data_IF_058677898699
#
_entry.id   IF_058677898699
#
_cell.length_a   1.000
_cell.length_b   1.000
_cell.length_c   1.000
_cell.angle_alpha   90.00
_cell.angle_beta   90.00
_cell.angle_gamma   90.00
#
_symmetry.space_group_name_H-M   'P 1'
#
loop_
_entity.id
_entity.type
_entity.pdbx_description
1 polymer ?
#
# COMPACT_ATOMS: atom_id res chain seq x y z
N UNK A 1 15.60 26.84 8.07
CA UNK A 1 16.40 26.21 9.69
C UNK A 1 17.17 26.70 9.68
N UNK A 2 16.89 27.07 11.54
CA UNK A 2 18.08 28.08 12.12
C UNK A 2 19.30 27.38 12.56
N UNK A 3 20.30 27.86 12.91
CA UNK A 3 21.81 27.02 13.05
C UNK A 3 21.43 25.70 14.78
N UNK A 4 20.25 26.63 15.23
CA UNK A 4 19.68 25.80 16.17
C UNK A 4 19.04 24.61 16.45
N UNK A 5 17.96 24.60 15.33
CA UNK A 5 17.34 23.57 14.38
C UNK A 5 18.44 22.49 13.99
N UNK A 6 19.57 22.45 13.26
CA UNK A 6 20.26 22.24 12.97
C UNK A 6 21.54 21.58 13.88
N UNK A 7 21.72 21.76 14.81
CA UNK A 7 22.12 21.26 15.90
C UNK A 7 21.70 19.96 16.45
N UNK A 8 19.92 20.53 17.04
CA UNK A 8 19.10 19.94 17.22
C UNK A 8 18.85 18.36 16.92
N UNK A 9 18.95 18.83 15.32
CA UNK A 9 18.58 17.72 14.61
C UNK A 9 19.88 16.91 14.82
N UNK A 10 21.39 17.25 14.33
CA UNK A 10 22.58 16.52 14.79
C UNK A 10 22.49 16.00 15.98
N UNK A 11 22.10 16.37 17.26
CA UNK A 11 22.59 15.75 18.34
C UNK A 11 21.37 14.19 18.38
N UNK A 12 20.13 14.39 18.10
CA UNK A 12 19.02 13.55 17.67
C UNK A 12 19.37 12.63 16.69
N UNK A 13 20.05 12.28 15.87
CA UNK A 13 20.85 11.35 14.93
C UNK A 13 22.32 10.54 15.82
N UNK A 14 22.93 11.77 16.10
CA UNK A 14 24.42 11.10 16.96
C UNK A 14 23.62 10.26 18.24
N UNK A 15 22.19 10.17 18.90
CA UNK A 15 22.02 10.23 20.26
C UNK A 15 21.31 8.70 19.23
N UNK A 16 20.44 8.54 18.10
CA UNK A 16 19.84 7.75 18.15
C UNK A 16 21.28 6.64 17.17
N UNK A 17 21.46 7.00 16.85
CA UNK A 17 22.97 5.90 16.55
C UNK A 17 24.09 5.26 17.58
N UNK A 18 23.97 5.73 18.45
CA UNK A 18 24.80 5.74 19.80
C UNK A 18 23.81 4.45 20.43
N UNK A 19 22.61 4.96 20.73
CA UNK A 19 21.92 3.66 21.07
C UNK A 19 21.82 2.53 20.46
N UNK A 20 21.84 2.71 19.00
CA UNK A 20 21.83 1.02 18.04
C UNK A 20 22.84 0.81 17.99
N UNK A 21 24.07 1.45 18.46
CA UNK A 21 25.62 0.82 18.13
C UNK A 21 25.46 -0.22 19.62
N UNK A 22 24.80 0.21 20.85
CA UNK A 22 24.61 -0.41 21.59
C UNK A 22 24.39 -1.67 21.97
N UNK A 23 22.75 -2.07 20.50
CA UNK A 23 22.21 -2.84 20.62
C UNK A 23 23.06 -3.90 19.39
N UNK A 24 23.62 -3.40 18.35
CA UNK A 24 24.55 -4.06 17.37
C UNK A 24 25.66 -4.77 17.82
N UNK A 25 26.69 -4.38 19.41
CA UNK A 25 27.45 -4.81 19.89
C UNK A 25 26.97 -5.84 21.04
N UNK A 26 25.65 -5.60 21.24
CA UNK A 26 24.72 -6.59 22.23
C UNK A 26 24.90 -8.35 21.19
N UNK A 27 24.78 -8.06 20.02
CA UNK A 27 24.53 -8.83 18.68
C UNK A 27 26.11 -9.55 18.66
N UNK A 28 27.08 -8.58 18.37
CA UNK A 28 28.60 -9.40 18.08
C UNK A 28 28.67 -9.80 18.84
N UNK A 29 28.35 -9.48 20.28
CA UNK A 29 29.16 -10.74 21.11
C UNK A 29 28.17 -12.14 21.90
N UNK A 30 27.22 -11.99 20.68
CA UNK A 30 26.35 -13.38 21.31
C UNK A 30 25.67 -13.04 20.27
N UNK A 31 26.20 -13.87 19.03
CA UNK A 31 25.62 -13.58 17.81
C UNK A 31 24.30 -14.37 17.67
N UNK A 32 24.11 -15.96 18.60
CA UNK A 32 23.17 -16.92 18.18
C UNK A 32 22.10 -16.28 19.72
N UNK A 33 22.00 -15.38 20.17
CA UNK A 33 20.87 -14.46 20.78
C UNK A 33 19.70 -14.19 20.23
N UNK A 34 19.13 -14.54 19.80
CA UNK A 34 17.87 -14.34 18.65
C UNK A 34 16.89 -13.61 19.06
N UNK A 35 16.52 -13.30 20.74
CA UNK A 35 16.26 -12.34 21.66
C UNK A 35 17.00 -11.07 21.10
N UNK A 36 18.33 -10.74 21.27
CA UNK A 36 19.16 -9.90 21.28
C UNK A 36 18.60 -9.05 19.55
N UNK A 37 18.67 -9.91 18.41
CA UNK A 37 18.29 -10.05 17.22
C UNK A 37 17.42 -9.10 16.62
N UNK A 38 16.31 -9.84 17.55
CA UNK A 38 15.05 -9.28 17.53
C UNK A 38 14.73 -8.17 17.60
N UNK A 39 15.21 -8.05 19.47
CA UNK A 39 15.18 -6.24 20.18
C UNK A 39 15.71 -5.16 19.43
N UNK A 40 17.20 -5.87 18.46
CA UNK A 40 17.67 -4.59 17.48
C UNK A 40 16.86 -4.65 16.18
N UNK A 41 16.43 -5.64 15.43
CA UNK A 41 15.31 -5.26 14.76
C UNK A 41 14.03 -4.46 15.03
N UNK A 42 14.09 -4.89 15.78
CA UNK A 42 12.42 -4.01 16.58
C UNK A 42 13.11 -2.26 16.62
N UNK A 43 13.65 -2.35 17.25
CA UNK A 43 14.33 -0.53 17.58
C UNK A 43 14.81 -0.28 16.27
N UNK A 44 15.67 -0.77 15.06
CA UNK A 44 15.36 -0.21 13.92
C UNK A 44 14.12 0.03 13.12
N UNK A 45 12.99 -0.54 12.84
CA UNK A 45 12.22 -0.86 12.97
C UNK A 45 11.21 0.68 13.51
N UNK A 46 10.92 0.46 14.69
CA UNK A 46 10.55 1.96 15.43
C UNK A 46 11.47 3.23 14.63
N UNK A 47 12.69 3.31 14.76
CA UNK A 47 13.52 4.41 14.23
C UNK A 47 12.75 4.82 12.91
N UNK A 48 12.30 4.05 11.91
CA UNK A 48 12.24 4.38 10.39
C UNK A 48 10.74 5.29 10.71
N UNK A 49 10.02 5.02 11.40
CA UNK A 49 8.56 5.69 12.50
C UNK A 49 9.20 7.53 12.72
N UNK A 50 9.72 6.86 13.74
CA UNK A 50 10.31 8.06 14.38
C UNK A 50 11.04 9.08 13.13
N UNK A 51 12.07 8.77 12.39
CA UNK A 51 12.45 9.53 11.35
C UNK A 51 11.25 10.14 10.14
N UNK A 52 10.72 9.35 10.28
CA UNK A 52 9.37 9.82 9.19
C UNK A 52 8.51 10.72 9.83
N UNK A 53 8.44 10.65 11.13
CA UNK A 53 7.09 11.21 12.16
C UNK A 53 8.43 12.53 11.77
N UNK A 54 9.14 13.18 12.02
CA UNK A 54 10.40 14.03 12.06
C UNK A 54 10.25 14.47 10.61
N UNK A 55 9.90 13.54 9.56
CA UNK A 55 9.86 14.39 7.95
C UNK A 55 11.74 14.06 8.00
N UNK A 56 12.95 13.38 8.49
CA UNK A 56 14.19 13.37 8.12
C UNK A 56 14.16 11.83 7.31
N UNK A 57 14.53 12.00 5.75
CA UNK A 57 14.51 10.63 4.89
C UNK A 57 16.02 10.75 5.18
N UNK A 58 16.90 11.18 5.32
CA UNK A 58 18.48 10.85 5.80
C UNK A 58 18.22 9.86 6.70
N UNK A 59 17.78 10.35 7.99
CA UNK A 59 17.50 9.25 8.99
C UNK A 59 16.68 8.15 9.15
N UNK A 60 16.07 8.10 8.23
CA UNK A 60 15.22 6.18 7.45
C UNK A 60 16.56 5.81 6.60
N UNK A 61 17.16 6.58 5.69
CA UNK A 61 18.25 5.78 4.50
C UNK A 61 19.44 5.40 5.73
N UNK A 62 19.64 5.98 7.34
CA UNK A 62 20.51 5.73 7.65
C UNK A 62 20.04 4.39 8.59
N UNK A 63 18.60 3.90 8.84
CA UNK A 63 18.27 3.08 9.86
C UNK A 63 18.09 2.08 8.97
N UNK A 64 17.82 2.00 7.35
CA UNK A 64 17.77 1.46 6.67
C UNK A 64 19.02 0.25 6.05
N UNK A 65 20.32 0.81 6.23
CA UNK A 65 21.37 0.64 5.99
C UNK A 65 21.69 -0.37 6.91
N UNK A 66 21.59 0.01 8.01
CA UNK A 66 21.76 -0.48 9.43
C UNK A 66 20.76 -2.19 9.04
N UNK A 67 19.56 -1.38 8.76
CA UNK A 67 18.87 -3.02 9.11
C UNK A 67 19.29 -3.89 7.69
N UNK A 68 19.73 -3.77 6.46
CA UNK A 68 20.38 -4.25 5.53
C UNK A 68 21.63 -5.11 5.52
N UNK A 69 22.19 -4.99 6.72
CA UNK A 69 23.36 -5.11 7.06
C UNK A 69 22.81 -6.22 8.08
N UNK A 70 21.59 -6.00 8.74
CA UNK A 70 21.04 -7.22 10.11
C UNK A 70 20.35 -8.39 8.84
N UNK A 71 19.62 -8.14 7.67
CA UNK A 71 19.23 -8.74 6.96
C UNK A 71 20.09 -10.07 6.13
N UNK A 72 21.10 -9.14 5.78
CA UNK A 72 22.66 -10.01 4.97
C UNK A 72 23.03 -11.12 6.12
N UNK A 73 23.04 -10.57 7.26
CA UNK A 73 23.18 -11.78 8.61
C UNK A 73 22.25 -12.89 8.69
N UNK A 74 21.25 -11.89 9.47
CA UNK A 74 19.86 -12.87 9.73
C UNK A 74 18.64 -13.09 9.23
N UNK A 75 18.60 -12.33 7.80
CA UNK A 75 17.54 -12.68 6.87
C UNK A 75 16.94 -13.99 6.64
N UNK A 76 17.32 -15.39 7.56
CA UNK A 76 17.00 -16.30 7.59
C UNK A 76 15.77 -16.50 8.43
N UNK A 77 15.85 -15.48 9.58
CA UNK A 77 14.76 -15.17 10.36
C UNK A 77 13.92 -14.97 9.60
N UNK A 78 12.43 -15.57 9.88
CA UNK A 78 11.17 -15.22 9.11
C UNK A 78 10.78 -13.64 9.64
N UNK A 79 11.27 -13.55 11.43
CA UNK A 79 10.78 -12.08 11.66
C UNK A 79 11.42 -11.35 11.36
N UNK A 80 12.85 -11.16 10.91
CA UNK A 80 13.61 -10.08 10.62
C UNK A 80 13.17 -9.75 9.26
N UNK A 81 13.04 -10.75 8.35
CA UNK A 81 12.27 -10.39 7.11
C UNK A 81 11.14 -10.02 7.65
N UNK A 82 9.66 -9.90 8.23
CA UNK A 82 9.07 -9.32 8.12
C UNK A 82 9.04 -7.69 8.75
N UNK A 83 10.17 -7.89 9.62
CA UNK A 83 10.32 -6.47 10.12
C UNK A 83 10.82 -5.22 9.06
N UNK A 84 11.79 -5.81 8.90
CA UNK A 84 12.45 -5.49 7.37
C UNK A 84 11.52 -4.80 6.40
N UNK A 85 10.32 -6.16 5.69
CA UNK A 85 9.68 -5.50 4.83
C UNK A 85 8.69 -4.51 4.90
N UNK A 86 7.78 -4.75 6.50
CA UNK A 86 7.28 -3.63 6.99
C UNK A 86 8.00 -2.01 7.18
N UNK A 87 9.65 -2.40 7.42
CA UNK A 87 10.25 -1.35 7.65
C UNK A 87 10.29 -0.40 6.29
N UNK A 88 10.37 -1.42 5.23
CA UNK A 88 10.50 -0.61 3.73
C UNK A 88 9.48 -0.27 3.58
N UNK A 89 8.24 -0.55 3.78
CA UNK A 89 6.64 -0.40 3.21
C UNK A 89 6.34 1.08 4.40
N UNK A 90 7.39 1.37 5.26
CA UNK A 90 6.65 2.31 6.34
C UNK A 90 7.35 3.68 5.56
N UNK A 91 8.86 3.21 4.94
CA UNK A 91 9.44 4.01 4.99
C UNK A 91 8.99 5.00 2.94
N UNK A 92 8.23 4.11 1.92
CA UNK A 92 7.69 4.38 1.15
C UNK A 92 6.89 5.60 1.31
N UNK A 93 5.30 5.27 2.63
CA UNK A 93 4.79 6.06 2.96
C UNK A 93 5.15 7.27 3.76
N UNK A 94 5.97 7.27 4.10
CA UNK A 94 6.98 8.78 4.58
C UNK A 94 7.27 9.76 3.49
N UNK A 95 7.93 9.10 2.62
CA UNK A 95 8.43 9.82 1.31
C UNK A 95 7.42 10.23 0.58
N UNK A 96 6.12 9.37 0.59
CA UNK A 96 5.08 10.04 -0.22
C UNK A 96 4.90 11.04 0.38
N UNK A 97 4.40 11.32 1.35
CA UNK A 97 3.66 12.74 2.26
C UNK A 97 5.02 13.42 2.43
N UNK A 98 5.98 13.19 1.96
CA UNK A 98 7.17 14.44 1.71
C UNK A 98 7.30 14.67 0.20
N UNK A 99 6.57 14.23 -0.90
CA UNK A 99 6.78 14.19 -2.37
C UNK A 99 8.27 13.82 -2.45
N UNK A 100 8.65 12.89 -1.97
CA UNK A 100 9.53 12.26 -2.61
C UNK A 100 10.02 11.16 -3.07
N UNK A 101 9.31 11.19 -4.46
CA UNK A 101 8.63 10.12 -5.19
C UNK A 101 9.86 9.23 -5.97
N UNK A 102 10.93 10.04 -6.28
CA UNK A 102 12.26 9.09 -7.10
C UNK A 102 12.76 7.41 -5.31
N UNK A 103 13.04 8.53 -4.57
CA UNK A 103 13.24 7.29 -3.35
C UNK A 103 12.14 6.83 -2.66
N UNK A 104 10.99 7.24 -3.29
CA UNK A 104 9.60 6.02 -2.93
C UNK A 104 9.60 5.19 -4.04
N UNK A 105 10.12 5.16 -5.11
CA UNK A 105 9.89 4.48 -6.23
C UNK A 105 11.34 3.22 -6.08
N UNK A 106 12.63 3.75 -5.33
CA UNK A 106 13.55 3.13 -5.42
C UNK A 106 13.63 2.23 -4.23
N UNK A 107 12.59 2.28 -3.16
CA UNK A 107 12.04 1.40 -1.89
C UNK A 107 11.03 0.45 -2.41
N UNK A 108 10.08 0.57 -3.49
CA UNK A 108 9.17 -0.47 -4.25
C UNK A 108 10.22 -1.36 -4.85
N UNK A 109 11.02 -0.98 -5.95
CA UNK A 109 12.10 -2.07 -6.15
C UNK A 109 12.67 -3.10 -5.43
N UNK A 110 13.55 -2.17 -4.19
CA UNK A 110 14.22 -2.98 -3.07
C UNK A 110 12.76 -4.06 -2.30
N UNK A 111 11.30 -3.58 -2.07
CA UNK A 111 10.76 -4.72 -1.90
C UNK A 111 10.12 -5.66 -2.55
N UNK A 112 10.08 -4.98 -4.07
CA UNK A 112 10.18 -6.06 -4.52
C UNK A 112 10.97 -7.24 -4.98
N UNK A 113 12.62 -6.77 -5.04
CA UNK A 113 13.40 -7.93 -5.12
C UNK A 113 13.41 -8.38 -3.87
N UNK A 114 13.31 -7.90 -2.41
CA UNK A 114 13.03 -8.51 -1.49
C UNK A 114 11.67 -9.74 -1.12
N UNK A 115 11.19 -9.34 -1.35
CA UNK A 115 9.39 -10.19 -1.60
C UNK A 115 9.49 -11.67 -2.81
N UNK A 116 10.74 -11.33 -3.87
CA UNK A 116 10.72 -12.49 -4.86
C UNK A 116 12.34 -13.20 -4.01
N UNK A 117 12.87 -12.91 -3.07
CA UNK A 117 13.66 -13.54 -2.51
C UNK A 117 12.75 -14.37 -1.35
N UNK A 118 11.85 -14.03 -1.05
CA UNK A 118 10.84 -14.32 0.06
C UNK A 118 9.42 -15.18 -0.73
N UNK A 119 9.43 -15.69 -1.22
CA UNK A 119 7.72 -16.16 -2.18
C UNK A 119 6.83 -16.98 -1.32
N UNK A 120 7.44 -17.64 -0.22
CA UNK A 120 6.68 -18.18 0.47
C UNK A 120 6.39 -17.19 1.88
N UNK A 121 7.16 -16.41 2.58
CA UNK A 121 7.07 -14.94 3.53
C UNK A 121 5.80 -14.31 2.97
N UNK A 122 4.55 -14.70 3.75
CA UNK A 122 3.12 -14.09 3.35
C UNK A 122 3.18 -12.37 3.92
N UNK A 123 3.79 -12.25 4.89
CA UNK A 123 4.36 -10.57 5.13
C UNK A 123 5.00 -9.99 4.25
N UNK A 124 5.73 -10.29 3.65
CA UNK A 124 6.68 -10.00 2.49
C UNK A 124 5.72 -9.49 1.06
N UNK A 125 4.84 -10.52 0.66
CA UNK A 125 3.87 -10.46 -0.30
C UNK A 125 2.35 -9.58 0.40
N UNK A 126 2.17 -9.81 1.42
CA UNK A 126 1.40 -8.40 1.55
C UNK A 126 2.26 -6.96 1.94
N UNK A 127 3.05 -7.02 1.99
CA UNK A 127 3.62 -5.74 2.36
C UNK A 127 3.92 -5.33 0.91
N UNK A 128 4.54 -6.10 0.04
CA UNK A 128 4.64 -5.16 -1.12
C UNK A 128 3.40 -5.18 -2.02
N UNK A 129 2.19 -5.89 -1.95
CA UNK A 129 0.49 -5.68 -2.56
C UNK A 129 -0.19 -4.56 -1.88
N UNK A 130 0.45 -3.87 -0.43
CA UNK A 130 0.37 -2.38 0.11
C UNK A 130 1.22 -1.34 -1.26
N UNK A 131 2.37 -1.91 -0.66
CA UNK A 131 2.97 -0.53 -1.32
C UNK A 131 2.84 0.03 -2.91
N UNK A 132 2.34 -1.72 -3.78
CA UNK A 132 2.05 -1.02 -5.09
C UNK A 132 0.96 -0.76 -5.26
N UNK A 133 -0.59 -0.76 -4.24
CA UNK A 133 -1.88 -0.22 -4.16
C UNK A 133 -0.67 1.79 -3.66
N UNK A 134 -0.22 1.93 -2.93
CA UNK A 134 0.77 2.89 -2.51
C UNK A 134 1.16 3.78 -3.76
N UNK A 135 1.43 3.03 -4.60
CA UNK A 135 2.20 3.82 -5.84
C UNK A 135 0.77 3.43 -7.09
N UNK A 136 0.24 3.24 -7.28
CA UNK A 136 -1.42 3.12 -7.60
C UNK A 136 -1.80 4.54 -7.60
N UNK A 137 -1.86 5.14 -6.17
CA UNK A 137 -2.03 6.23 -5.63
C UNK A 137 -1.37 7.69 -6.59
N UNK A 138 -0.11 7.10 -5.56
CA UNK A 138 0.86 8.23 -6.31
C UNK A 138 0.75 8.72 -7.56
N UNK A 139 0.94 7.86 -8.46
CA UNK A 139 0.96 7.70 -9.57
C UNK A 139 -0.27 8.07 -10.64
N UNK A 140 -1.54 7.76 -10.32
CA UNK A 140 -3.07 8.53 -10.24
C UNK A 140 -3.03 10.01 -10.09
N UNK A 141 -2.29 10.25 -8.80
CA UNK A 141 -2.94 11.99 -8.57
C UNK A 141 -1.93 12.78 -9.13
N UNK A 142 -0.66 12.08 -9.68
CA UNK A 142 -0.35 13.02 -10.68
C UNK A 142 -0.36 12.54 -11.98
N UNK A 143 -1.39 12.19 -12.83
CA UNK A 143 -2.03 11.84 -14.08
C UNK A 143 -0.93 10.98 -15.06
N UNK A 144 0.05 9.67 -14.05
CA UNK A 144 0.74 9.43 -14.99
C UNK A 144 0.05 8.00 -14.85
N UNK A 145 -0.27 7.79 -16.31
CA UNK A 145 -1.25 6.43 -16.08
C UNK A 145 -0.81 5.02 -16.59
N UNK A 146 0.46 5.24 -17.48
CA UNK A 146 1.28 4.10 -17.92
C UNK A 146 1.77 3.07 -16.71
N UNK A 147 2.57 3.85 -15.85
CA UNK A 147 2.28 3.54 -14.38
C UNK A 147 1.39 2.70 -13.53
N UNK A 148 0.54 3.38 -13.70
CA UNK A 148 -0.92 3.03 -13.05
C UNK A 148 -1.41 1.67 -13.54
N UNK A 149 -1.43 1.41 -14.97
CA UNK A 149 -1.63 0.10 -15.29
C UNK A 149 -0.60 -0.75 -15.47
N UNK A 150 0.62 -0.49 -14.99
CA UNK A 150 1.52 -1.76 -15.44
C UNK A 150 1.50 -2.13 -13.86
N UNK A 151 1.21 -1.19 -12.75
CA UNK A 151 1.39 -2.10 -11.33
C UNK A 151 -0.20 -2.53 -11.10
N UNK A 152 -1.22 -1.89 -11.32
CA UNK A 152 -2.24 -2.92 -11.55
C UNK A 152 -1.86 -4.14 -11.84
N UNK A 153 -1.61 -4.45 -13.00
CA UNK A 153 -1.04 -5.43 -13.63
C UNK A 153 -0.01 -6.64 -12.82
N UNK A 154 0.79 -5.59 -12.11
CA UNK A 154 0.76 -6.75 -11.14
C UNK A 154 1.11 -7.21 -10.12
N UNK A 155 -0.15 -6.45 -9.49
CA UNK A 155 -0.73 -6.38 -8.51
C UNK A 155 -1.77 -7.52 -8.39
N UNK A 156 -2.57 -7.95 -10.10
CA UNK A 156 -3.54 -8.76 -10.47
C UNK A 156 -2.65 -9.88 -10.34
N UNK A 157 -1.07 -9.85 -11.05
CA UNK A 157 -0.35 -11.37 -11.09
C UNK A 157 -0.44 -11.73 -9.50
N UNK A 158 0.43 -10.45 -8.56
CA UNK A 158 0.14 -11.00 -7.22
C UNK A 158 -0.68 -11.89 -6.60
N UNK A 159 -1.75 -10.97 -6.61
CA UNK A 159 -3.04 -11.92 -5.91
C UNK A 159 -3.56 -13.14 -6.69
N UNK A 160 -3.30 -13.14 -7.94
CA UNK A 160 -3.77 -14.75 -8.72
C UNK A 160 -2.19 -15.74 -7.99
N UNK A 161 -1.20 -15.66 -7.64
CA UNK A 161 -0.42 -15.84 -7.23
C UNK A 161 -0.72 -16.74 -5.95
N UNK A 162 -1.17 -15.68 -4.91
CA UNK A 162 -1.43 -16.06 -3.97
C UNK A 162 -2.93 -15.94 -3.52
N UNK A 163 -3.87 -16.55 -3.98
CA UNK A 163 -5.43 -16.93 -4.06
C UNK A 163 -6.03 -16.86 -2.62
N UNK A 164 -5.36 -17.70 -1.96
CA UNK A 164 -6.30 -17.40 -0.70
C UNK A 164 -5.35 -16.54 0.56
N UNK A 165 -5.29 -15.98 0.19
CA UNK A 165 -4.49 -14.51 1.26
C UNK A 165 -5.26 -13.50 0.95
N UNK A 166 -6.34 -13.45 1.76
CA UNK A 166 -7.47 -12.14 1.53
C UNK A 166 -6.99 -11.12 1.87
N UNK A 167 -5.63 -10.92 2.88
CA UNK A 167 -5.00 -9.59 2.74
C UNK A 167 -4.33 -8.96 1.26
N UNK A 168 -4.05 -9.84 0.84
CA UNK A 168 -3.29 -9.56 -0.61
C UNK A 168 -4.65 -9.51 -1.74
N UNK A 169 -6.14 -9.99 -1.79
CA UNK A 169 -7.12 -10.28 -2.13
C UNK A 169 -7.41 -8.61 -1.73
N UNK A 170 -7.47 -8.00 -0.88
CA UNK A 170 -8.42 -6.88 -0.29
C UNK A 170 -7.44 -6.18 -1.23
N UNK A 171 -6.47 -5.64 -0.90
CA UNK A 171 -4.98 -4.97 -1.83
C UNK A 171 -5.35 -5.03 -2.99
N UNK A 172 -5.56 -6.03 -3.65
CA UNK A 172 -6.29 -5.52 -5.19
C UNK A 172 -7.82 -4.92 -5.55
N UNK A 173 -8.64 -5.25 -4.68
CA UNK A 173 -10.07 -4.84 -4.29
C UNK A 173 -9.45 -3.47 -4.58
N UNK A 174 -8.71 -2.71 -3.19
CA UNK A 174 -8.25 -1.20 -3.20
C UNK A 174 -7.23 -0.81 -4.22
N UNK A 175 -6.85 -1.62 -5.17
CA UNK A 175 -6.15 -1.15 -6.38
C UNK A 175 -7.12 -0.74 -7.55
N UNK A 176 -8.03 -2.02 -7.76
CA UNK A 176 -8.58 -2.08 -9.21
C UNK A 176 -9.60 -1.03 -8.85
N UNK A 177 -10.09 -0.48 -7.79
CA UNK A 177 -11.06 0.86 -7.32
C UNK A 177 -10.43 2.09 -7.74
N UNK A 178 -9.68 1.88 -7.06
CA UNK A 178 -8.24 3.53 -7.35
C UNK A 178 -7.90 2.98 -8.76
N UNK A 179 -7.12 2.47 -9.56
CA UNK A 179 -6.70 2.82 -10.98
C UNK A 179 -7.66 2.62 -12.08
N UNK A 180 -9.08 1.87 -11.56
CA UNK A 180 -10.32 2.58 -12.64
C UNK A 180 -10.53 3.90 -12.16
N UNK A 181 -10.81 4.37 -10.84
CA UNK A 181 -11.06 5.87 -10.54
C UNK A 181 -10.25 6.86 -11.40
N UNK A 182 -9.01 6.66 -11.49
CA UNK A 182 -7.47 7.77 -11.78
C UNK A 182 -8.15 7.36 -13.62
N UNK A 183 -8.12 6.24 -14.29
CA UNK A 183 -8.12 6.16 -16.02
C UNK A 183 -9.67 6.95 -16.47
N UNK A 184 -10.78 6.47 -15.68
CA UNK A 184 -11.77 6.95 -15.41
C UNK A 184 -12.01 8.09 -15.78
N UNK A 185 -11.53 9.11 -14.90
CA UNK A 185 -11.10 10.49 -14.22
C UNK A 185 -10.11 11.73 -15.40
N UNK A 186 -9.73 10.60 -16.37
CA UNK A 186 -8.89 11.29 -17.79
C UNK A 186 -9.60 10.29 -18.65
N UNK A 187 -10.60 9.81 -18.86
CA UNK A 187 -11.78 9.76 -20.35
C UNK A 187 -11.02 8.53 -20.93
N UNK A 188 -9.79 7.65 -20.10
CA UNK A 188 -9.29 6.47 -20.28
C UNK A 188 -10.69 5.31 -20.07
N UNK A 189 -11.86 5.05 -20.78
CA UNK A 189 -12.83 4.47 -20.20
C UNK A 189 -12.19 2.64 -20.48
N UNK A 190 -11.89 2.86 -21.84
CA UNK A 190 -11.62 1.48 -22.60
C UNK A 190 -10.61 0.14 -21.46
N UNK A 191 -9.77 0.85 -20.31
CA UNK A 191 -8.84 -0.08 -19.96
C UNK A 191 -9.89 0.36 -18.17
N UNK A 192 -10.41 1.42 -18.22
CA UNK A 192 -10.99 1.08 -16.57
C UNK A 192 -12.09 -0.55 -16.70
N UNK A 193 -13.09 0.01 -17.94
CA UNK A 193 -13.90 -1.18 -18.08
C UNK A 193 -13.28 -2.31 -17.02
N UNK A 194 -12.52 -3.48 -17.83
CA UNK A 194 -11.93 -4.80 -17.57
C UNK A 194 -11.36 -4.30 -15.84
N UNK A 195 -11.38 -2.98 -15.16
CA UNK A 195 -11.01 -3.20 -13.88
C UNK A 195 -12.41 -3.22 -13.13
N UNK A 196 -13.29 -2.91 -13.82
CA UNK A 196 -14.62 -3.13 -12.75
C UNK A 196 -14.94 -4.75 -12.74
N UNK A 197 -14.69 -5.16 -13.44
CA UNK A 197 -15.21 -6.57 -13.93
C UNK A 197 -14.20 -7.37 -13.48
N UNK A 198 -13.07 -6.86 -13.02
CA UNK A 198 -12.20 -7.93 -12.11
C UNK A 198 -12.85 -7.21 -10.75
N UNK A 199 -13.06 -6.24 -10.50
CA UNK A 199 -13.80 -6.02 -8.95
C UNK A 199 -14.85 -6.57 -8.59
N UNK A 200 -15.87 -6.82 -9.58
CA UNK A 200 -17.29 -7.41 -9.14
C UNK A 200 -16.94 -8.62 -8.95
N UNK A 201 -16.08 -9.65 -10.28
CA UNK A 201 -15.81 -10.64 -9.69
C UNK A 201 -15.29 -11.14 -8.53
N UNK A 202 -13.90 -10.43 -8.42
CA UNK A 202 -13.33 -10.77 -7.06
C UNK A 202 -14.15 -10.24 -5.83
N UNK A 203 -15.00 -9.66 -5.61
CA UNK A 203 -15.82 -9.36 -4.73
C UNK A 203 -16.96 -10.16 -4.33
N UNK A 204 -17.70 -11.34 -5.46
CA UNK A 204 -18.31 -12.08 -5.66
C UNK A 204 -17.92 -13.10 -4.83
N UNK A 205 -16.66 -13.42 -4.59
CA UNK A 205 -16.15 -14.50 -3.62
C UNK A 205 -15.72 -13.89 -2.02
N UNK A 206 -16.42 -12.75 -1.98
CA UNK A 206 -16.23 -12.17 -0.66
C UNK A 206 -17.56 -11.62 -0.29
N UNK A 207 -18.66 -12.21 -0.51
CA UNK A 207 -20.01 -11.23 -0.23
C UNK A 207 -20.31 -10.84 1.23
N UNK A 208 -19.68 -11.84 2.05
CA UNK A 208 -19.97 -11.53 3.14
C UNK A 208 -18.98 -10.56 4.14
N UNK A 209 -18.12 -10.33 3.37
CA UNK A 209 -16.79 -9.76 4.51
C UNK A 209 -17.14 -8.04 4.07
N UNK A 210 -17.27 -7.03 5.23
CA UNK A 210 -17.63 -5.85 5.06
C UNK A 210 -16.49 -5.28 4.14
N UNK A 211 -15.12 -5.56 4.46
CA UNK A 211 -14.21 -4.39 3.69
C UNK A 211 -14.50 -4.68 1.73
N UNK A 212 -14.71 -5.86 1.40
CA UNK A 212 -14.91 -6.40 0.24
C UNK A 212 -16.10 -5.72 -0.47
N UNK A 213 -17.23 -5.61 0.42
CA UNK A 213 -18.60 -5.13 0.19
C UNK A 213 -18.61 -3.58 0.29
N UNK A 214 -17.48 -3.28 0.93
CA UNK A 214 -17.55 -1.11 0.61
C UNK A 214 -16.31 -1.22 -0.65
N UNK A 215 -15.64 -1.65 -0.76
CA UNK A 215 -14.92 -1.99 -1.71
C UNK A 215 -15.26 -1.99 -3.27
N UNK A 216 -16.72 -2.59 -3.30
CA UNK A 216 -17.78 -3.37 -4.47
C UNK A 216 -18.20 -2.09 -4.71
N UNK A 217 -19.01 -1.32 -3.69
CA UNK A 217 -19.69 -0.23 -3.58
C UNK A 217 -19.67 0.93 -3.72
N UNK A 218 -17.55 1.16 -3.57
CA UNK A 218 -16.16 2.52 -3.91
C UNK A 218 -16.22 2.48 -5.31
N UNK A 219 -16.22 0.97 -5.63
CA UNK A 219 -16.20 0.85 -7.59
C UNK A 219 -17.08 1.30 -8.12
N UNK A 220 -18.68 0.46 -7.65
CA UNK A 220 -19.64 0.84 -8.68
C UNK A 220 -19.89 2.61 -8.76
N UNK A 221 -19.55 3.51 -7.18
CA UNK A 221 -20.03 4.67 -7.27
C UNK A 221 -19.15 5.33 -7.92
N UNK A 222 -17.60 4.80 -8.29
CA UNK A 222 -16.19 5.90 -8.89
C UNK A 222 -16.68 5.53 -10.48
N UNK A 223 -17.07 4.01 -10.79
CA UNK A 223 -17.54 3.87 -12.22
C UNK A 223 -18.52 4.50 -12.83
N UNK A 224 -19.71 4.58 -12.07
CA UNK A 224 -20.81 5.38 -12.31
C UNK A 224 -20.66 7.37 -12.63
N UNK A 225 -19.85 7.92 -11.43
CA UNK A 225 -19.26 8.84 -11.65
C UNK A 225 -18.76 9.61 -13.03
N UNK A 226 -17.85 8.64 -12.97
CA UNK A 226 -17.30 8.77 -14.70
C UNK A 226 -17.33 8.40 -16.31
N UNK A 227 -18.49 6.96 -15.90
CA UNK A 227 -19.07 7.05 -17.01
C UNK A 227 -19.73 7.25 -17.83
N UNK A 228 -20.68 8.06 -16.50
CA UNK A 228 -22.12 8.85 -16.70
C UNK A 228 -22.07 10.42 -17.45
N UNK A 229 -20.61 10.75 -17.53
CA UNK A 229 -19.82 11.98 -18.89
C UNK A 229 -20.12 11.02 -20.00
N UNK A 230 -20.06 10.50 -20.55
CA UNK A 230 -20.28 9.71 -21.97
C UNK A 230 -21.76 8.93 -22.17
N UNK A 231 -22.28 9.22 -22.97
CA UNK A 231 -23.27 8.61 -23.61
C UNK A 231 -23.11 7.55 -24.02
N UNK A 232 -21.81 6.51 -24.69
CA UNK A 232 -21.37 5.69 -25.17
C UNK A 232 -21.47 4.36 -23.81
N UNK A 233 -21.49 4.71 -22.44
CA UNK A 233 -21.21 4.27 -21.17
C UNK A 233 -23.02 4.17 -20.68
N UNK A 234 -23.75 4.84 -21.27
CA UNK A 234 -24.89 5.12 -20.38
C UNK A 234 -25.63 3.59 -19.89
N UNK A 235 -26.18 2.82 -20.29
CA UNK A 235 -26.51 1.45 -20.42
C UNK A 235 -25.48 0.98 -18.88
N UNK A 236 -24.07 1.15 -19.04
CA UNK A 236 -23.39 0.77 -18.19
C UNK A 236 -23.62 1.14 -16.41
N UNK A 237 -23.99 2.25 -16.89
CA UNK A 237 -24.69 3.32 -15.66
C UNK A 237 -25.36 3.19 -14.79
N UNK A 238 -26.56 2.54 -15.50
CA UNK A 238 -27.84 2.47 -15.08
C UNK A 238 -27.58 0.65 -14.36
N UNK A 239 -26.78 -0.07 -15.15
CA UNK A 239 -26.52 -1.93 -14.98
C UNK A 239 -26.10 -1.32 -13.06
N UNK A 240 -25.26 -0.58 -12.67
CA UNK A 240 -24.46 -0.12 -12.06
C UNK A 240 -25.04 0.02 -10.76
N UNK A 241 -26.05 1.46 -11.43
CA UNK A 241 -26.84 1.96 -10.26
C UNK A 241 -28.30 0.96 -9.68
N UNK A 242 -28.48 0.53 -10.96
CA UNK A 242 -29.67 -1.13 -9.86
C UNK A 242 -29.00 -2.09 -9.58
N UNK A 243 -27.45 -2.36 -9.82
CA UNK A 243 -26.75 -3.38 -8.66
C UNK A 243 -26.39 -2.70 -7.55
N UNK A 244 -25.86 -1.40 -7.14
CA UNK A 244 -26.05 -0.35 -5.75
C UNK A 244 -27.41 -0.22 -5.37
N UNK A 245 -28.85 -0.51 -5.60
CA UNK A 245 -29.65 -0.02 -5.49
C UNK A 245 -29.94 -2.07 -4.98
N UNK A 246 -29.60 -2.62 -5.42
CA UNK A 246 -29.75 -4.51 -4.97
C UNK A 246 -28.60 -4.46 -3.75
N UNK A 247 -27.42 -4.55 -3.61
CA UNK A 247 -26.44 -4.33 -2.47
C UNK A 247 -27.25 -3.82 -1.15
N UNK A 248 -27.83 -2.08 -2.02
CA UNK A 248 -28.32 -1.47 -0.57
C UNK A 248 -29.45 -1.81 0.34
N UNK A 249 -30.32 -3.01 -0.42
CA UNK A 249 -31.27 -3.65 -0.17
C UNK A 249 -30.70 -5.19 0.52
N UNK A 250 -29.68 -5.50 -0.07
CA UNK A 250 -28.98 -6.81 0.77
C UNK A 250 -28.44 -6.57 1.91
N UNK A 251 -27.69 -5.49 2.16
CA UNK A 251 -27.02 -4.88 3.42
C UNK A 251 -27.64 -3.39 3.80
N UNK A 252 -28.30 -3.68 4.42
CA UNK A 252 -29.40 -2.48 5.37
C UNK A 252 -28.47 -1.86 6.22
N UNK A 253 -27.54 -2.88 7.02
CA UNK A 253 -26.96 -2.35 8.13
C UNK A 253 -25.44 -1.87 7.45
N UNK A 254 -25.23 -1.97 6.55
CA UNK A 254 -23.70 -1.39 6.18
C UNK A 254 -23.63 0.07 5.78
N UNK A 255 -23.44 0.78 6.54
CA UNK A 255 -23.31 2.43 6.47
C UNK A 255 -22.39 2.48 5.40
N UNK A 256 -21.46 1.86 5.08
CA UNK A 256 -20.49 2.33 3.70
C UNK A 256 -21.44 2.41 2.42
N UNK A 257 -22.16 1.43 2.49
CA UNK A 257 -23.47 1.08 1.15
C UNK A 257 -24.60 1.79 1.26
N UNK A 258 -24.82 1.83 2.09
CA UNK A 258 -25.92 2.74 2.40
C UNK A 258 -25.60 3.81 1.90
N UNK A 259 -24.12 4.89 2.64
CA UNK A 259 -23.92 6.07 2.39
C UNK A 259 -23.76 6.01 0.70
N UNK A 260 -23.20 5.35 0.18
CA UNK A 260 -22.94 5.25 -1.38
C UNK A 260 -24.01 5.43 -2.28
N UNK A 261 -24.80 4.88 -2.09
CA UNK A 261 -26.58 4.06 -2.37
C UNK A 261 -26.99 5.63 -2.19
N UNK A 262 -26.99 6.58 -1.49
CA UNK A 262 -27.50 7.57 -1.22
C UNK A 262 -27.17 9.06 -1.69
N UNK A 263 -25.48 8.71 -1.88
CA UNK A 263 -24.76 10.11 -2.48
C UNK A 263 -24.84 9.67 -4.12
N UNK A 264 -25.06 8.24 -4.97
CA UNK A 264 -24.85 8.42 -6.02
C UNK A 264 -25.14 9.06 -7.14
N UNK A 265 -26.04 10.18 -7.06
CA UNK A 265 -26.43 11.57 -7.67
C UNK A 265 -25.69 12.60 -7.30
N UNK A 266 -24.72 12.82 -6.55
CA UNK A 266 -23.72 14.27 -6.10
C UNK A 266 -22.67 14.01 -6.82
N UNK A 267 -23.08 14.65 -7.98
CA UNK A 267 -22.60 14.73 -9.18
C UNK A 267 -22.69 14.31 -10.55
N UNK A 268 -24.33 13.94 -10.91
CA UNK A 268 -24.58 14.59 -11.72
C UNK A 268 -25.25 15.60 -12.34
N UNK A 269 -25.14 16.69 -11.32
CA UNK A 269 -25.54 18.13 -11.96
C UNK A 269 -24.90 19.34 -12.16
#
# INVERSE_FOLDING_TARGET
>A
MTEEEEQKKQEFFDKTNAELDVYLDEIKKNPDDEIAILRYAKKLEINITIFGMSGSPEGIALVLERFRGLVQEYGYMTQIQNLFATAISNSMSYLMKKHKYDTMYERLEELRAFAKTHPTNMNCQRSLAGGLVNSIINFGQRKLLEPVKEIIQELIILANTHKENQDIQLCLAKGLVNSMGYLSRNEEYKPAIPLLDELMALTDDYPNDEDFVLQRANGIVTAMNAFAKNDEYIDVVDELEAELERMAKAYPDHEGVQLRNKTRTLGRD
#
